data_IF_198118616392
#
_entry.id   IF_198118616392
#
_cell.length_a   1.000
_cell.length_b   1.000
_cell.length_c   1.000
_cell.angle_alpha   90.00
_cell.angle_beta   90.00
_cell.angle_gamma   90.00
#
_symmetry.space_group_name_H-M   'P 1'
#
loop_
_entity.id
_entity.type
_entity.pdbx_description
1 polymer ?
#
# COMPACT_ATOMS: atom_id res chain seq x y z
N UNK A 1 -22.69 -14.20 -8.63
CA UNK A 1 -22.62 -12.97 -8.30
C UNK A 1 -20.48 -12.58 -8.64
N UNK A 2 -20.23 -11.68 -9.04
CA UNK A 2 -18.95 -11.37 -9.33
C UNK A 2 -18.18 -11.68 -8.30
N UNK A 3 -17.18 -11.87 -7.89
CA UNK A 3 -15.93 -11.80 -6.97
C UNK A 3 -15.44 -10.38 -6.71
N UNK A 4 -14.96 -10.35 -5.50
CA UNK A 4 -14.11 -8.97 -4.93
C UNK A 4 -13.30 -8.56 -6.14
N UNK A 5 -12.41 -9.97 -6.33
CA UNK A 5 -11.19 -9.27 -7.42
C UNK A 5 -11.43 -9.03 -8.98
N UNK A 6 -12.82 -9.69 -9.19
CA UNK A 6 -13.30 -9.43 -10.51
C UNK A 6 -14.08 -7.95 -10.55
N UNK A 7 -14.67 -7.67 -9.77
CA UNK A 7 -15.10 -5.96 -9.56
C UNK A 7 -13.97 -5.26 -9.14
N UNK A 8 -12.80 -5.54 -8.48
CA UNK A 8 -11.53 -4.39 -8.54
C UNK A 8 -11.44 -4.62 -10.34
N UNK A 9 -11.24 -5.62 -10.72
CA UNK A 9 -10.45 -5.83 -12.48
C UNK A 9 -11.09 -5.24 -12.90
N UNK A 10 -12.39 -4.75 -12.84
CA UNK A 10 -13.31 -4.27 -14.07
C UNK A 10 -12.96 -2.53 -13.49
N UNK A 11 -13.18 -1.79 -11.98
CA UNK A 11 -12.84 -1.11 -11.57
C UNK A 11 -11.73 -0.14 -12.74
N UNK A 12 -10.42 -0.99 -12.66
CA UNK A 12 -8.79 -0.77 -12.94
C UNK A 12 -9.15 -0.19 -14.50
N UNK A 13 -10.10 -1.24 -15.47
CA UNK A 13 -10.69 -0.61 -16.55
C UNK A 13 -11.75 0.26 -16.97
N UNK A 14 -12.43 0.61 -15.81
CA UNK A 14 -13.33 1.90 -16.18
C UNK A 14 -12.67 3.03 -15.87
N UNK A 15 -12.44 4.23 -16.70
CA UNK A 15 -12.15 5.05 -16.69
C UNK A 15 -13.36 6.01 -15.76
N UNK A 16 -12.78 6.96 -14.65
CA UNK A 16 -13.22 7.93 -13.78
C UNK A 16 -13.32 8.16 -12.73
N UNK A 17 -13.53 8.79 -12.12
CA UNK A 17 -13.99 8.75 -10.44
C UNK A 17 -14.65 7.86 -9.83
N UNK A 18 -13.93 7.27 -8.74
CA UNK A 18 -14.62 6.43 -7.96
C UNK A 18 -14.56 7.12 -6.30
N UNK A 19 -15.97 6.67 -6.12
CA UNK A 19 -15.99 6.82 -4.48
C UNK A 19 -15.16 5.60 -3.96
N UNK A 20 -13.95 6.18 -2.82
CA UNK A 20 -13.83 6.03 -2.06
C UNK A 20 -14.37 5.07 -0.99
N UNK A 21 -15.37 4.84 -0.85
CA UNK A 21 -16.33 3.45 0.05
C UNK A 21 -16.61 2.85 -0.86
N UNK A 22 -16.70 2.89 -2.16
CA UNK A 22 -16.40 1.65 -3.03
C UNK A 22 -15.41 0.94 -3.12
N UNK A 23 -14.25 1.50 -2.94
CA UNK A 23 -12.91 0.62 -3.18
C UNK A 23 -12.50 -0.03 -1.25
N UNK A 24 -13.24 0.42 -0.79
CA UNK A 24 -13.14 0.38 1.07
C UNK A 24 -13.72 -1.64 1.11
N UNK A 25 -14.86 -1.65 0.41
CA UNK A 25 -16.22 -2.61 -0.08
C UNK A 25 -15.55 -3.44 -0.31
N UNK A 26 -15.11 -3.30 -1.57
CA UNK A 26 -14.20 -4.24 -1.86
C UNK A 26 -12.87 -4.65 -1.41
N UNK A 27 -11.99 -4.15 -0.88
CA UNK A 27 -10.82 -3.99 -0.06
C UNK A 27 -11.22 -5.40 0.90
N UNK A 28 -12.30 -5.33 1.79
CA UNK A 28 -12.35 -5.84 3.12
C UNK A 28 -12.86 -7.21 2.69
N UNK A 29 -13.33 -6.99 1.53
CA UNK A 29 -13.74 -8.67 0.82
C UNK A 29 -12.22 -9.58 0.42
N UNK A 30 -10.91 -9.23 -0.01
CA UNK A 30 -9.88 -9.95 -0.53
C UNK A 30 -9.04 -10.39 1.00
N UNK A 31 -8.86 -11.83 0.60
CA UNK A 31 -7.86 -12.22 1.63
C UNK A 31 -6.86 -11.65 1.59
N UNK A 32 -5.97 -11.89 2.95
CA UNK A 32 -4.99 -11.07 3.40
C UNK A 32 -3.80 -12.28 2.54
N UNK A 33 -2.73 -11.26 2.21
CA UNK A 33 -1.32 -11.97 1.55
C UNK A 33 -0.26 -11.74 3.19
N UNK A 34 0.87 -12.80 3.30
CA UNK A 34 1.58 -12.87 3.81
C UNK A 34 2.79 -11.70 3.26
N UNK A 35 3.86 -11.26 4.17
CA UNK A 35 4.73 -10.21 3.69
C UNK A 35 5.69 -10.82 2.59
N UNK A 36 5.61 -12.25 2.90
CA UNK A 36 6.98 -12.87 1.48
C UNK A 36 6.07 -12.95 0.12
N UNK A 37 4.84 -12.57 -0.13
CA UNK A 37 4.35 -12.95 -1.28
C UNK A 37 3.96 -11.05 -2.27
N UNK A 38 4.76 -10.05 -1.13
CA UNK A 38 4.64 -8.84 -1.92
C UNK A 38 6.44 -8.36 -2.81
N UNK A 39 7.28 -9.47 -2.24
CA UNK A 39 8.39 -9.26 -2.85
C UNK A 39 8.39 -9.37 -4.11
N UNK A 40 9.51 -8.63 -4.73
CA UNK A 40 9.85 -8.24 -6.46
C UNK A 40 9.16 -6.92 -6.26
N UNK A 41 8.47 -6.28 -7.65
CA UNK A 41 8.48 -4.94 -8.51
C UNK A 41 7.26 -5.09 -8.71
N UNK A 42 6.37 -4.23 -8.59
CA UNK A 42 5.16 -3.30 -8.84
C UNK A 42 4.95 -2.33 -9.32
N UNK A 43 3.79 -2.75 -10.65
CA UNK A 43 3.42 -1.20 -11.44
C UNK A 43 2.29 -0.72 -10.60
N UNK A 44 2.43 0.40 -10.39
CA UNK A 44 1.86 1.57 -9.51
C UNK A 44 0.55 1.68 -10.63
N UNK A 45 -0.41 1.84 -9.53
CA UNK A 45 -1.91 2.85 -10.47
C UNK A 45 -2.64 3.03 -9.20
N UNK A 46 -3.17 4.29 -9.53
CA UNK A 46 -4.65 4.70 -8.34
C UNK A 46 -5.70 5.09 -9.01
N UNK A 47 -7.25 4.85 -8.43
CA UNK A 47 -8.18 5.47 -8.53
C UNK A 47 -8.33 6.55 -8.26
N UNK A 48 -9.28 7.75 -9.28
CA UNK A 48 -9.25 9.00 -9.05
C UNK A 48 -10.26 8.82 -8.07
N UNK A 49 -10.15 8.97 -7.07
CA UNK A 49 -11.00 9.71 -5.68
C UNK A 49 -11.22 10.78 -5.74
N UNK A 50 -10.23 11.75 -6.29
CA UNK A 50 -10.24 13.34 -5.91
C UNK A 50 -8.92 13.54 -4.97
N UNK A 51 -8.48 12.49 -4.38
CA UNK A 51 -7.32 12.76 -3.23
C UNK A 51 -6.18 13.41 -4.21
N UNK A 52 -5.96 14.57 -3.43
CA UNK A 52 -4.63 15.38 -3.80
C UNK A 52 -2.98 14.62 -4.27
N UNK A 53 -2.94 13.39 -3.70
CA UNK A 53 -1.18 12.52 -4.06
C UNK A 53 -1.52 12.60 -5.03
N UNK A 54 -2.92 11.86 -5.82
CA UNK A 54 -3.18 11.40 -7.17
C UNK A 54 -2.14 12.47 -8.33
N UNK A 55 -2.13 13.78 -7.76
CA UNK A 55 -1.19 14.98 -8.75
C UNK A 55 0.18 14.69 -8.22
N UNK A 56 0.60 14.69 -7.36
CA UNK A 56 1.73 14.58 -7.00
C UNK A 56 2.58 13.19 -7.54
N UNK A 57 1.95 11.86 -7.36
CA UNK A 57 2.45 10.71 -7.89
C UNK A 57 2.45 11.03 -10.15
N UNK A 58 1.46 12.09 -10.48
CA UNK A 58 1.79 11.70 -11.83
C UNK A 58 2.88 12.64 -11.91
N UNK A 59 3.06 13.83 -11.22
CA UNK A 59 4.15 14.60 -11.39
C UNK A 59 5.69 14.17 -11.23
N UNK A 60 6.04 13.68 -10.03
CA UNK A 60 6.65 12.55 -10.32
C UNK A 60 7.32 11.67 -10.79
N UNK A 61 6.36 11.21 -11.80
CA UNK A 61 6.34 10.00 -13.09
C UNK A 61 6.47 8.58 -11.99
N UNK A 62 5.42 8.47 -10.84
CA UNK A 62 5.76 7.36 -10.36
C UNK A 62 4.89 6.18 -10.96
N UNK A 63 5.74 5.20 -10.74
CA UNK A 63 5.57 3.70 -11.58
C UNK A 63 5.75 2.82 -10.92
N UNK A 64 5.49 3.28 -9.63
CA UNK A 64 5.15 1.87 -8.43
C UNK A 64 6.14 1.47 -7.25
N UNK A 65 6.44 0.18 -6.70
CA UNK A 65 7.48 0.20 -5.86
C UNK A 65 8.17 -1.06 -5.83
N UNK A 66 9.03 -1.44 -5.51
CA UNK A 66 10.27 -2.47 -5.30
C UNK A 66 10.72 -3.07 -3.70
N UNK A 67 10.37 -4.03 -3.71
CA UNK A 67 10.22 -4.98 -2.72
C UNK A 67 11.26 -5.98 -2.90
N UNK A 68 12.88 -5.23 -2.42
CA UNK A 68 13.80 -6.51 -2.18
C UNK A 68 14.30 -6.99 -1.48
N UNK A 69 13.68 -6.94 -0.63
CA UNK A 69 13.04 -7.97 1.36
C UNK A 69 12.04 -7.32 1.91
N UNK A 70 11.81 -7.96 3.14
CA UNK A 70 10.57 -7.46 4.07
C UNK A 70 11.46 -6.24 5.16
N UNK A 71 12.51 -5.98 4.97
CA UNK A 71 13.20 -5.14 5.56
C UNK A 71 13.70 -3.71 4.98
N UNK A 72 13.43 -3.90 3.32
CA UNK A 72 14.30 -2.98 2.29
C UNK A 72 13.04 -2.95 1.51
N UNK A 73 12.20 -1.98 1.38
CA UNK A 73 10.83 -1.43 0.56
C UNK A 73 11.43 -0.29 -0.15
N UNK A 74 11.21 -0.23 -1.61
CA UNK A 74 11.01 1.30 -2.23
C UNK A 74 9.55 1.70 -2.68
N UNK A 75 9.40 2.29 -1.42
CA UNK A 75 7.70 2.70 -1.34
C UNK A 75 7.98 3.75 -2.51
N UNK A 76 8.36 4.32 -3.62
CA UNK A 76 8.19 5.41 -4.80
C UNK A 76 9.35 5.32 -5.90
N UNK A 77 9.23 4.09 -6.58
CA UNK A 77 9.75 3.97 -8.51
C UNK A 77 9.30 5.24 -9.10
N UNK A 78 10.03 5.79 -9.42
CA UNK A 78 9.87 6.86 -10.38
C UNK A 78 10.44 6.20 -12.09
N UNK A 79 9.70 6.46 -12.79
CA UNK A 79 10.72 6.73 -14.11
C UNK A 79 11.56 8.33 -14.67
N UNK A 80 12.63 7.68 -15.20
CA UNK A 80 13.51 8.44 -15.14
C UNK A 80 14.57 7.70 -16.16
N UNK A 81 14.35 8.42 -17.80
CA UNK A 81 15.07 8.40 -18.71
C UNK A 81 14.64 6.81 -19.80
N UNK A 82 13.85 6.70 -18.93
CA UNK A 82 13.19 4.81 -19.75
C UNK A 82 13.39 3.85 -18.56
N UNK A 83 14.17 4.28 -17.37
CA UNK A 83 14.80 3.57 -16.01
C UNK A 83 13.75 3.26 -14.88
N UNK A 84 13.29 2.68 -14.10
CA UNK A 84 13.29 2.79 -13.31
C UNK A 84 13.73 2.65 -12.23
N UNK A 85 14.00 3.91 -11.36
CA UNK A 85 14.53 4.55 -9.78
C UNK A 85 13.79 4.53 -8.52
N UNK A 86 14.70 4.55 -7.46
CA UNK A 86 14.53 4.88 -6.50
C UNK A 86 13.79 6.49 -6.70
N UNK A 87 13.33 6.62 -6.06
CA UNK A 87 13.09 8.15 -5.89
C UNK A 87 14.07 8.56 -4.41
N UNK A 88 13.89 7.65 -3.68
CA UNK A 88 14.88 8.02 -2.51
C UNK A 88 14.43 9.47 -1.31
N UNK A 89 13.60 10.19 -1.61
CA UNK A 89 12.86 11.54 -0.82
C UNK A 89 11.90 11.11 0.14
N UNK A 90 11.41 10.18 0.01
CA UNK A 90 10.61 9.68 0.82
C UNK A 90 10.90 8.41 1.79
N UNK A 91 12.88 8.00 2.09
CA UNK A 91 13.33 7.38 2.65
C UNK A 91 12.44 5.62 1.97
N UNK A 92 13.21 5.01 2.97
CA UNK A 92 12.78 3.45 2.64
C UNK A 92 11.57 2.59 3.41
N UNK A 93 11.07 1.50 2.97
CA UNK A 93 10.12 1.29 4.33
C UNK A 93 10.54 -0.27 4.34
N UNK A 94 9.56 -0.86 5.62
CA UNK A 94 9.96 -2.18 5.71
C UNK A 94 7.85 -2.89 5.52
N UNK A 95 7.74 -3.95 5.73
CA UNK A 95 6.90 -4.96 6.03
C UNK A 95 6.69 -5.76 7.14
N UNK A 96 6.03 -5.49 7.87
CA UNK A 96 5.43 -6.44 9.27
C UNK A 96 3.92 -6.93 9.16
N UNK A 97 3.89 -8.15 9.79
CA UNK A 97 2.15 -8.28 10.23
C UNK A 97 2.00 -6.99 11.04
N UNK A 98 0.87 -6.92 11.51
CA UNK A 98 0.48 -5.82 12.22
C UNK A 98 0.82 -6.71 13.67
N UNK A 99 1.14 -6.12 14.49
CA UNK A 99 1.60 -6.17 16.17
C UNK A 99 0.38 -6.48 16.74
N UNK A 100 0.56 -7.99 16.91
CA UNK A 100 -0.73 -8.55 17.65
C UNK A 100 -1.02 -7.56 18.45
N UNK A 101 -1.85 -7.00 19.22
CA UNK A 101 -1.99 -6.41 20.54
C UNK A 101 -1.84 -7.39 21.60
N UNK A 102 -0.97 -7.52 22.26
CA UNK A 102 -0.21 -8.36 23.74
C UNK A 102 -0.69 -6.86 24.65
N UNK A 103 -2.16 -7.18 25.12
CA UNK A 103 -2.36 -6.74 25.79
C UNK A 103 -1.39 -6.92 27.60
N UNK A 104 -0.48 -6.60 27.21
CA UNK A 104 0.63 -6.17 28.25
C UNK A 104 -0.28 -5.63 30.07
N UNK A 105 -0.81 -6.16 30.55
CA UNK A 105 -1.07 -5.68 31.76
C UNK A 105 -0.01 -5.25 32.27
N UNK A 106 0.42 -4.21 32.90
CA UNK A 106 1.63 -4.11 33.58
C UNK A 106 0.78 -4.45 34.84
N UNK A 107 1.48 -5.09 35.90
CA UNK A 107 1.03 -5.30 37.46
C UNK A 107 1.52 -3.72 37.66
N UNK A 108 0.34 -3.29 38.80
CA UNK A 108 0.65 -1.71 38.92
C UNK A 108 1.48 -2.48 40.18
N UNK A 109 2.81 -1.54 40.60
CA UNK A 109 3.27 -1.15 41.05
C UNK A 109 3.02 -0.65 42.87
N UNK A 110 2.53 -1.42 43.76
CA UNK A 110 2.48 -0.98 45.03
C UNK A 110 3.38 0.17 45.49
N UNK A 111 2.97 1.16 45.23
CA UNK A 111 3.78 2.29 46.08
C UNK A 111 3.71 1.93 47.58
N UNK A 112 4.59 1.31 48.27
CA UNK A 112 4.25 1.32 49.95
C UNK A 112 4.46 2.37 50.49
N UNK A 113 4.30 3.14 50.72
CA UNK A 113 4.18 4.44 52.50
C UNK A 113 5.38 4.82 52.13
#
# INVERSE_FOLDING_TARGET
MTSAQEQYTQLIQTPGRVDPSTLSAIFDQLDPIKPEQLLGDWNGGFFDTGHPVANTLKEINWVGKSFTSIDHVDPVVVEENGCRVSWGKWGFASVSLPEQSVHHTMPRQAIKS
#
